data_IF_661731880947
#
_entry.id   IF_661731880947
#
_cell.length_a   1.000
_cell.length_b   1.000
_cell.length_c   1.000
_cell.angle_alpha   90.00
_cell.angle_beta   90.00
_cell.angle_gamma   90.00
#
_symmetry.space_group_name_H-M   'P 1'
#
loop_
_entity.id
_entity.type
_entity.pdbx_description
1 polymer ?
#
# COMPACT_ATOMS: atom_id res chain seq x y z
N UNK A 1 34.92 -5.12 36.99
CA UNK A 1 34.02 -5.75 35.66
C UNK A 1 32.56 -4.72 35.79
N UNK A 2 32.04 -4.24 34.59
CA UNK A 2 31.10 -3.59 34.34
C UNK A 2 30.76 -3.22 32.87
N UNK A 3 29.78 -3.43 32.76
CA UNK A 3 29.49 -4.49 31.35
C UNK A 3 28.96 -2.77 29.86
N UNK A 4 29.35 -3.76 29.26
CA UNK A 4 29.51 -2.74 27.66
C UNK A 4 28.48 -1.32 27.45
N UNK A 5 29.37 -0.57 26.93
CA UNK A 5 28.09 0.41 25.62
C UNK A 5 27.67 -0.27 24.93
N UNK A 6 26.54 -1.13 25.12
CA UNK A 6 25.49 -1.52 23.73
C UNK A 6 24.88 0.04 23.81
N UNK A 7 25.19 0.77 22.64
CA UNK A 7 24.66 1.87 22.34
C UNK A 7 23.35 1.18 21.65
N UNK A 8 22.49 1.74 21.81
CA UNK A 8 21.03 0.80 21.93
C UNK A 8 20.79 2.18 20.52
N UNK A 9 21.07 1.79 19.43
CA UNK A 9 20.54 2.32 18.01
C UNK A 9 19.10 2.96 18.15
N UNK A 10 18.89 4.04 18.62
CA UNK A 10 17.69 4.45 18.95
C UNK A 10 17.25 4.67 17.61
N UNK A 11 16.34 3.40 16.78
CA UNK A 11 15.21 3.60 15.86
C UNK A 11 14.17 5.12 16.09
N UNK A 12 14.90 6.14 15.65
CA UNK A 12 14.20 7.14 15.53
C UNK A 12 12.97 6.82 14.32
N UNK A 13 11.75 6.33 13.93
CA UNK A 13 11.03 5.77 13.44
C UNK A 13 10.67 7.24 12.51
N UNK A 14 11.21 7.76 11.28
CA UNK A 14 10.92 9.12 10.60
C UNK A 14 9.39 9.05 11.26
N UNK A 15 9.19 10.56 11.66
CA UNK A 15 7.93 11.14 12.25
C UNK A 15 7.12 11.06 11.21
N UNK A 16 5.96 10.46 11.40
CA UNK A 16 4.69 10.03 10.55
C UNK A 16 4.12 11.23 10.60
N UNK A 17 4.93 12.39 9.60
CA UNK A 17 4.06 13.63 9.44
C UNK A 17 2.86 13.37 8.81
N UNK A 18 1.86 14.47 8.99
CA UNK A 18 0.53 14.50 8.62
C UNK A 18 0.50 15.45 7.19
N UNK A 19 1.60 14.78 6.21
CA UNK A 19 1.44 15.62 4.98
C UNK A 19 2.36 14.31 4.03
N UNK A 20 2.12 13.19 4.50
CA UNK A 20 2.28 11.90 3.32
C UNK A 20 1.42 12.15 2.07
N UNK A 21 2.38 12.60 1.26
CA UNK A 21 1.47 12.02 -0.02
C UNK A 21 0.58 10.97 -0.63
N UNK A 22 -0.38 10.83 -1.42
CA UNK A 22 -1.20 9.84 -1.21
C UNK A 22 -0.38 8.49 -1.61
N UNK A 23 0.20 8.95 -2.79
CA UNK A 23 1.09 7.68 -3.35
C UNK A 23 2.16 7.10 -2.02
N UNK A 24 2.45 8.07 -1.37
CA UNK A 24 3.66 7.65 -0.24
C UNK A 24 2.96 6.55 0.27
N UNK A 25 1.64 6.78 0.82
CA UNK A 25 0.82 6.21 1.68
C UNK A 25 0.06 5.18 0.76
N UNK A 26 -0.05 5.29 -0.51
CA UNK A 26 -0.57 3.52 -1.14
C UNK A 26 0.98 3.13 -0.98
N UNK A 27 2.35 3.29 -1.69
CA UNK A 27 3.81 2.71 -1.63
C UNK A 27 3.74 2.33 0.17
N UNK A 28 3.70 2.60 1.34
CA UNK A 28 4.02 1.98 2.19
C UNK A 28 2.99 1.05 2.70
N UNK A 29 1.51 1.01 2.45
CA UNK A 29 0.54 0.06 2.50
C UNK A 29 0.80 -1.04 1.45
N UNK A 30 1.14 -1.18 0.20
CA UNK A 30 1.72 -2.12 -0.71
C UNK A 30 2.94 -2.91 0.34
N UNK A 31 4.07 -1.98 0.69
CA UNK A 31 5.08 -2.70 1.29
C UNK A 31 4.79 -3.48 2.43
N UNK A 32 3.43 -3.33 3.17
CA UNK A 32 3.07 -3.63 4.28
C UNK A 32 2.68 -5.01 4.21
N UNK A 33 2.28 -5.42 3.50
CA UNK A 33 1.74 -6.26 3.18
C UNK A 33 2.62 -7.87 3.19
N UNK A 34 2.18 -8.75 3.46
CA UNK A 34 2.78 -10.37 3.18
C UNK A 34 2.76 -10.61 2.28
N UNK A 35 3.52 -11.71 1.94
CA UNK A 35 3.81 -12.39 0.89
C UNK A 35 2.83 -13.20 0.70
N UNK A 36 1.92 -13.56 -0.46
CA UNK A 36 0.87 -14.32 -0.72
C UNK A 36 -0.58 -13.64 -0.29
N UNK A 37 -0.80 -12.77 0.20
CA UNK A 37 -1.45 -11.84 0.71
C UNK A 37 -2.85 -12.11 -0.86
N UNK A 38 -3.98 -12.23 -0.70
CA UNK A 38 -5.25 -11.64 -1.60
C UNK A 38 -4.94 -10.00 -1.87
N UNK A 39 -3.68 -9.10 -2.69
CA UNK A 39 -3.97 -8.10 -3.15
C UNK A 39 -5.19 -7.09 -3.25
N UNK A 40 -5.63 -8.00 -4.51
CA UNK A 40 -7.24 -7.19 -4.65
C UNK A 40 -8.36 -7.24 -3.02
N UNK A 41 -8.54 -8.53 -3.07
CA UNK A 41 -9.66 -8.14 -1.62
C UNK A 41 -8.59 -7.64 -0.46
N UNK A 42 -7.60 -7.35 -0.14
CA UNK A 42 -7.38 -6.20 0.45
C UNK A 42 -7.78 -4.65 0.10
N UNK A 43 -7.18 -4.81 -1.11
CA UNK A 43 -7.29 -2.50 -1.73
C UNK A 43 -8.80 -2.65 -1.58
N UNK A 44 -9.77 -3.69 -1.67
CA UNK A 44 -10.89 -3.54 -1.87
C UNK A 44 -11.61 -3.57 -0.43
N UNK A 45 -11.02 -3.68 0.73
CA UNK A 45 -10.90 -3.52 2.39
C UNK A 45 -11.03 -2.20 2.40
N UNK A 46 -10.04 -1.57 1.96
CA UNK A 46 -9.34 -0.30 1.93
C UNK A 46 -10.19 0.97 1.15
N UNK A 47 -10.56 0.51 0.14
CA UNK A 47 -11.33 1.30 -0.63
C UNK A 47 -13.14 1.06 0.13
N UNK A 48 -13.66 0.50 0.88
CA UNK A 48 -14.70 0.68 1.54
C UNK A 48 -14.32 1.57 2.83
N UNK A 49 -13.33 1.44 3.61
CA UNK A 49 -13.07 2.25 4.60
C UNK A 49 -12.89 3.93 3.89
N UNK A 50 -11.95 3.87 3.01
CA UNK A 50 -12.49 5.39 2.14
C UNK A 50 -13.62 5.80 1.78
N UNK A 51 -14.36 5.15 1.31
CA UNK A 51 -15.51 5.74 1.26
C UNK A 51 -16.59 6.21 2.38
N UNK A 52 -16.41 5.07 3.64
CA UNK A 52 -16.90 5.31 5.13
C UNK A 52 -16.47 6.14 5.36
N UNK A 53 -15.37 6.50 5.19
CA UNK A 53 -14.56 8.47 6.02
C UNK A 53 -15.01 9.22 5.17
N UNK A 54 -15.87 8.94 4.21
CA UNK A 54 -17.32 10.36 4.21
C UNK A 54 -16.50 11.84 3.79
N UNK A 55 -15.58 12.15 3.36
CA UNK A 55 -14.61 13.46 3.63
C UNK A 55 -14.32 13.81 1.73
N UNK A 56 -14.37 14.98 2.00
CA UNK A 56 -14.14 15.58 0.66
C UNK A 56 -12.61 16.00 0.37
N UNK A 57 -11.82 15.29 1.17
CA UNK A 57 -10.43 15.33 1.48
C UNK A 57 -9.63 14.73 -0.44
N UNK A 58 -9.27 15.56 -1.07
CA UNK A 58 -8.43 15.00 -2.03
C UNK A 58 -7.24 13.91 -2.36
N UNK A 59 -6.36 13.99 -0.94
CA UNK A 59 -5.67 13.04 -0.21
C UNK A 59 -6.17 11.42 -0.73
N UNK A 60 -7.64 11.65 0.00
CA UNK A 60 -8.18 10.43 0.34
C UNK A 60 -9.15 9.88 -1.13
N UNK A 61 -9.57 10.73 -1.73
CA UNK A 61 -10.20 10.30 -3.24
C UNK A 61 -8.88 9.85 -3.96
N UNK A 62 -7.24 10.66 -3.88
CA UNK A 62 -6.74 10.46 -5.04
C UNK A 62 -6.12 8.46 -4.13
N UNK A 63 -5.94 8.26 -2.85
CA UNK A 63 -5.79 7.16 -2.70
C UNK A 63 -7.01 6.03 -2.49
N UNK A 64 -8.26 6.33 -3.14
CA UNK A 64 -9.14 5.60 -3.46
C UNK A 64 -8.87 5.35 -4.86
N UNK A 65 -8.71 6.05 -5.76
CA UNK A 65 -8.20 6.30 -7.20
C UNK A 65 -6.83 5.03 -7.38
N UNK A 66 -5.99 5.35 -6.37
CA UNK A 66 -4.51 3.95 -6.38
C UNK A 66 -5.09 2.90 -6.51
N UNK A 67 -5.77 2.71 -5.43
CA UNK A 67 -6.52 1.33 -4.98
C UNK A 67 -7.42 0.46 -5.90
N UNK A 68 -8.25 1.93 -7.10
CA UNK A 68 -8.87 1.02 -7.97
C UNK A 68 -8.10 0.70 -8.96
N UNK A 69 -6.96 1.56 -9.34
CA UNK A 69 -6.28 1.14 -10.43
C UNK A 69 -5.31 -0.32 -10.36
N UNK A 70 -4.95 -0.65 -8.70
CA UNK A 70 -4.98 -1.54 -8.87
C UNK A 70 -5.12 -2.67 -8.65
N UNK A 71 -6.40 -2.42 -8.45
CA UNK A 71 -7.60 -3.67 -8.54
C UNK A 71 -7.63 -4.13 -10.16
N UNK A 72 -7.73 -2.94 -10.68
CA UNK A 72 -7.94 -3.37 -11.96
C UNK A 72 -6.48 -3.30 -13.24
N UNK A 73 -5.43 -3.62 -12.82
CA UNK A 73 -3.81 -3.89 -13.11
C UNK A 73 -3.83 -4.81 -12.72
N UNK A 74 -4.18 -5.75 -11.48
CA UNK A 74 -4.61 -7.32 -11.07
C UNK A 74 -5.57 -7.86 -11.90
N UNK A 75 -6.46 -7.15 -12.29
CA UNK A 75 -8.01 -8.22 -13.15
C UNK A 75 -7.04 -8.26 -14.37
N UNK A 76 -6.58 -7.23 -15.18
CA UNK A 76 -6.08 -7.60 -16.42
C UNK A 76 -5.05 -8.53 -16.31
N UNK A 77 -4.04 -8.54 -15.68
CA UNK A 77 -3.17 -9.83 -15.37
C UNK A 77 -3.85 -11.27 -15.11
N UNK A 78 -4.95 -11.01 -14.65
CA UNK A 78 -5.26 -12.59 -14.80
C UNK A 78 -5.66 -13.12 -15.58
N UNK A 79 -6.38 -11.88 -16.27
CA UNK A 79 -7.22 -11.71 -17.70
C UNK A 79 -6.41 -12.13 -18.76
N UNK A 80 -5.63 -11.68 -18.97
CA UNK A 80 -4.51 -12.00 -19.90
C UNK A 80 -4.19 -13.64 -20.24
N UNK A 81 -4.59 -13.78 -21.79
CA UNK A 81 -3.99 -15.85 -21.57
C UNK A 81 -2.21 -15.52 -21.94
N UNK A 82 -2.21 -16.57 -21.32
CA UNK A 82 -0.64 -16.88 -21.44
C UNK A 82 -0.21 -17.14 -22.89
N UNK A 83 -0.31 -16.80 -23.82
CA UNK A 83 -0.16 -16.85 -24.93
C UNK A 83 -0.08 -15.74 -26.03
N UNK A 84 1.52 -15.51 -26.29
CA UNK A 84 2.00 -15.15 -27.56
C UNK A 84 3.56 -15.15 -27.36
N UNK A 85 3.97 -16.78 -27.99
CA UNK A 85 4.29 -17.37 -28.47
C UNK A 85 4.43 -17.81 -30.05
N UNK A 86 4.35 -17.28 -31.00
CA UNK A 86 4.37 -17.67 -32.04
C UNK A 86 5.77 -18.65 -32.12
N UNK A 87 5.94 -19.65 -32.31
CA UNK A 87 7.00 -20.50 -32.86
C UNK A 87 7.22 -19.82 -34.56
#
# INVERSE_FOLDING_TARGET
MSLGATTRQQYNPPAVNAFNAPEDVFLAWLMSRPCGVDIVAAASSEIIKLEAYAGQHAGAKRLHDLFCALIEEKQALAAAPASRVPQ
#
